data_IF_291278463786
#
_entry.id   IF_291278463786
#
_cell.length_a   1.000
_cell.length_b   1.000
_cell.length_c   1.000
_cell.angle_alpha   90.00
_cell.angle_beta   90.00
_cell.angle_gamma   90.00
#
_symmetry.space_group_name_H-M   'P 1'
#
loop_
_entity.id
_entity.type
_entity.pdbx_description
1 polymer ?
#
# COMPACT_ATOMS: atom_id res chain seq x y z
N UNK A 1 17.55 2.49 -12.57
CA UNK A 1 16.97 1.35 -13.46
C UNK A 1 16.93 0.98 -14.75
N UNK A 2 16.75 -0.02 -15.75
CA UNK A 2 16.65 0.25 -17.07
C UNK A 2 14.95 0.58 -17.41
N UNK A 3 14.67 1.61 -18.08
CA UNK A 3 13.10 1.25 -19.20
C UNK A 3 12.75 0.09 -19.31
N UNK A 4 13.17 -0.68 -19.96
CA UNK A 4 12.47 -2.19 -19.97
C UNK A 4 12.66 -2.85 -18.74
N UNK A 5 13.57 -2.79 -17.67
CA UNK A 5 13.58 -3.55 -16.14
C UNK A 5 12.09 -3.03 -16.10
N UNK A 6 11.76 -1.60 -15.57
CA UNK A 6 10.74 -0.78 -15.04
C UNK A 6 9.32 -1.38 -16.09
N UNK A 7 9.33 -1.38 -16.76
CA UNK A 7 7.98 -1.92 -18.03
C UNK A 7 8.15 -3.15 -17.47
N UNK A 8 8.72 -3.81 -17.88
CA UNK A 8 8.40 -5.64 -17.12
C UNK A 8 7.79 -5.42 -15.72
N UNK A 9 8.63 -4.87 -14.30
CA UNK A 9 7.46 -5.12 -13.21
C UNK A 9 6.18 -4.38 -13.51
N UNK A 10 6.31 -3.35 -14.53
CA UNK A 10 4.70 -2.78 -14.28
C UNK A 10 3.73 -3.28 -15.05
N UNK A 11 4.29 -4.40 -16.04
CA UNK A 11 3.23 -5.32 -16.63
C UNK A 11 2.92 -6.31 -15.93
N UNK A 12 3.26 -6.51 -15.05
CA UNK A 12 2.74 -7.62 -13.70
C UNK A 12 1.87 -7.11 -12.74
N UNK A 13 0.62 -7.78 -12.99
CA UNK A 13 -0.65 -7.10 -12.52
C UNK A 13 -0.42 -7.47 -10.77
N UNK A 14 -0.61 -5.78 -10.55
CA UNK A 14 -0.07 -5.73 -8.82
C UNK A 14 -1.14 -6.92 -7.97
N UNK A 15 -2.63 -7.13 -7.99
CA UNK A 15 -3.11 -7.66 -7.55
C UNK A 15 -2.48 -9.43 -7.31
N UNK A 16 -1.34 -10.16 -8.52
CA UNK A 16 -0.96 -11.03 -8.28
C UNK A 16 0.42 -11.14 -7.18
N UNK A 17 1.26 -9.86 -7.25
CA UNK A 17 2.10 -9.62 -6.44
C UNK A 17 1.93 -9.11 -4.99
N UNK A 18 0.21 -9.06 -4.95
CA UNK A 18 0.02 -8.70 -3.59
C UNK A 18 -0.35 -10.34 -2.79
N UNK A 19 -0.63 -11.33 -3.91
CA UNK A 19 -0.89 -12.58 -3.19
C UNK A 19 0.59 -13.44 -2.66
N UNK A 20 1.82 -12.92 -3.35
CA UNK A 20 2.66 -13.53 -2.33
C UNK A 20 3.28 -13.43 -0.64
N UNK A 21 2.51 -11.87 -0.28
CA UNK A 21 3.33 -12.14 1.15
C UNK A 21 2.10 -13.32 1.96
N UNK A 22 0.61 -13.73 1.33
CA UNK A 22 -0.09 -14.97 1.92
C UNK A 22 -0.03 -16.02 2.08
N UNK A 23 1.94 -16.55 1.54
CA UNK A 23 2.64 -17.47 1.26
C UNK A 23 3.17 -18.17 3.11
N UNK A 24 2.78 -16.80 4.07
CA UNK A 24 2.77 -16.87 5.41
C UNK A 24 2.08 -18.20 6.47
N UNK A 25 0.73 -18.14 5.53
CA UNK A 25 0.01 -18.96 6.54
C UNK A 25 0.56 -20.67 6.13
N UNK A 26 1.06 -20.81 5.11
CA UNK A 26 1.80 -22.46 5.29
C UNK A 26 2.68 -22.07 5.42
N UNK A 27 3.61 -21.26 5.64
CA UNK A 27 4.85 -20.84 6.62
C UNK A 27 4.84 -21.92 7.97
N UNK A 28 3.62 -21.03 8.66
CA UNK A 28 3.21 -20.74 10.29
C UNK A 28 2.05 -22.22 10.55
N UNK A 29 2.20 -23.01 9.56
CA UNK A 29 1.22 -24.13 9.63
C UNK A 29 2.38 -25.75 9.18
N UNK A 30 3.18 -25.20 8.56
CA UNK A 30 4.11 -26.27 8.17
C UNK A 30 5.68 -26.08 9.08
N UNK A 31 5.61 -24.66 9.52
CA UNK A 31 7.32 -24.95 10.54
C UNK A 31 7.53 -25.90 11.68
N UNK A 32 6.82 -26.87 11.87
CA UNK A 32 6.72 -27.96 12.64
C UNK A 32 7.21 -29.25 11.72
N UNK A 33 7.09 -28.91 10.24
CA UNK A 33 7.04 -30.29 9.51
C UNK A 33 7.14 -29.81 8.39
N UNK A 34 8.51 -30.14 7.33
CA UNK A 34 9.56 -30.40 7.17
C UNK A 34 10.25 -29.05 6.96
N UNK A 35 11.28 -28.28 7.47
CA UNK A 35 11.73 -26.66 7.55
C UNK A 35 12.10 -26.62 6.68
N UNK A 36 12.55 -27.06 5.36
CA UNK A 36 13.23 -26.63 3.86
C UNK A 36 11.82 -26.90 3.24
N UNK A 37 10.51 -26.99 3.56
CA UNK A 37 9.24 -26.47 2.65
C UNK A 37 8.77 -25.32 3.28
N UNK A 38 8.83 -25.00 4.84
CA UNK A 38 8.74 -23.53 5.11
C UNK A 38 9.90 -22.59 4.68
N UNK A 39 11.19 -22.96 4.52
CA UNK A 39 11.98 -21.99 4.06
C UNK A 39 11.64 -22.00 2.40
N UNK A 40 10.54 -22.50 1.61
CA UNK A 40 10.17 -22.10 0.25
C UNK A 40 9.26 -21.52 0.60
N UNK A 41 8.37 -21.08 1.74
CA UNK A 41 7.58 -20.19 1.56
C UNK A 41 7.90 -18.82 1.72
N UNK A 42 8.64 -18.52 2.77
CA UNK A 42 9.75 -17.97 3.23
C UNK A 42 10.26 -17.08 2.05
N UNK A 43 11.25 -17.73 1.40
CA UNK A 43 11.43 -17.08 0.15
C UNK A 43 10.01 -16.48 -0.97
N UNK A 44 9.63 -17.05 -1.23
CA UNK A 44 8.27 -16.84 -1.66
C UNK A 44 7.71 -15.54 -1.06
N UNK A 45 7.63 -15.20 -0.13
CA UNK A 45 7.00 -13.78 0.71
C UNK A 45 8.06 -13.51 0.37
N UNK A 46 9.37 -13.29 0.55
CA UNK A 46 10.64 -12.27 0.40
C UNK A 46 10.62 -12.00 -1.16
N UNK A 47 10.56 -13.07 -2.36
CA UNK A 47 9.96 -12.29 -3.11
C UNK A 47 9.24 -11.64 -3.73
N UNK A 48 8.04 -11.67 -3.20
CA UNK A 48 6.91 -10.67 -3.19
C UNK A 48 7.09 -9.77 -3.09
N UNK A 49 7.66 -9.41 -1.28
CA UNK A 49 7.56 -8.35 -0.77
C UNK A 49 9.17 -7.56 -1.96
N UNK A 50 9.76 -8.20 -2.39
CA UNK A 50 10.85 -7.32 -3.00
C UNK A 50 10.32 -6.75 -4.46
N UNK A 51 9.59 -7.83 -4.78
CA UNK A 51 8.96 -7.87 -6.47
C UNK A 51 7.73 -6.47 -6.09
N UNK A 52 7.29 -5.88 -5.02
CA UNK A 52 6.08 -4.61 -4.40
C UNK A 52 6.91 -3.97 -4.31
N UNK A 53 8.37 -3.72 -3.83
CA UNK A 53 9.28 -2.55 -3.39
C UNK A 53 9.42 -2.08 -5.11
N UNK A 54 9.89 -2.93 -5.76
CA UNK A 54 10.72 -3.03 -6.95
C UNK A 54 9.32 -1.99 -8.21
N UNK A 55 8.40 -2.55 -7.58
CA UNK A 55 7.26 -2.20 -8.73
C UNK A 55 6.70 -1.08 -8.02
N UNK A 56 6.83 -0.38 -6.80
CA UNK A 56 6.76 0.90 -6.09
C UNK A 56 8.22 1.87 -6.98
N UNK A 57 9.30 1.61 -7.13
CA UNK A 57 10.41 2.11 -7.66
C UNK A 57 10.74 2.13 -8.94
N UNK A 58 10.31 1.43 -9.69
CA UNK A 58 10.18 1.41 -10.97
C UNK A 58 8.74 2.35 -11.76
N UNK A 59 7.60 2.61 -11.00
CA UNK A 59 6.66 3.43 -10.64
C UNK A 59 6.93 5.51 -10.59
N UNK A 60 7.56 4.92 -9.42
CA UNK A 60 8.34 6.77 -9.31
C UNK A 60 9.58 6.75 -10.28
N UNK A 61 10.14 5.94 -10.52
CA UNK A 61 11.34 5.92 -12.13
C UNK A 61 10.29 6.46 -13.30
N UNK A 62 9.35 5.70 -13.58
CA UNK A 62 8.79 5.99 -14.83
C UNK A 62 8.10 7.76 -14.73
N UNK A 63 7.32 7.93 -13.46
CA UNK A 63 7.05 9.05 -13.03
C UNK A 63 7.80 10.33 -13.49
N UNK A 64 9.20 9.99 -12.68
CA UNK A 64 10.50 11.03 -12.83
C UNK A 64 10.91 11.54 -14.22
N UNK A 65 10.74 10.31 -14.96
CA UNK A 65 11.21 10.55 -16.40
C UNK A 65 10.18 10.91 -17.28
N UNK A 66 8.71 11.13 -17.01
CA UNK A 66 7.59 11.75 -17.83
C UNK A 66 7.23 12.80 -17.57
N UNK A 67 7.59 13.30 -15.85
CA UNK A 67 6.45 14.17 -15.79
C UNK A 67 7.54 15.26 -14.77
N UNK A 68 8.74 14.83 -14.26
CA UNK A 68 9.84 15.94 -13.62
C UNK A 68 10.16 17.14 -14.11
N UNK A 69 9.80 17.27 -15.18
CA UNK A 69 10.06 18.47 -16.10
C UNK A 69 11.59 18.84 -16.33
N UNK A 70 11.89 20.13 -17.21
CA UNK A 70 13.37 20.69 -17.24
C UNK A 70 13.79 21.32 -16.40
N UNK A 71 13.17 21.61 -15.15
CA UNK A 71 13.36 22.11 -13.32
C UNK A 71 13.54 20.98 -12.92
N UNK A 72 13.35 19.93 -12.98
CA UNK A 72 13.68 18.30 -12.23
C UNK A 72 12.61 18.58 -11.18
N UNK A 73 11.75 19.10 -10.97
CA UNK A 73 10.63 19.48 -10.00
C UNK A 73 10.10 17.77 -9.95
N UNK A 74 10.46 17.03 -8.57
CA UNK A 74 9.91 15.73 -8.43
C UNK A 74 10.28 15.59 -6.57
N UNK A 75 9.07 15.60 -5.86
CA UNK A 75 8.81 15.84 -4.37
C UNK A 75 8.65 14.51 -4.49
N UNK A 76 8.78 13.08 -3.58
CA UNK A 76 8.11 11.97 -3.32
C UNK A 76 8.01 12.17 -1.85
N UNK A 77 6.39 12.35 -1.25
CA UNK A 77 5.92 11.64 0.02
C UNK A 77 5.80 10.64 0.11
N UNK A 78 6.66 9.87 0.77
CA UNK A 78 5.97 8.60 1.98
C UNK A 78 5.66 8.49 3.07
N UNK A 79 4.54 7.95 3.50
CA UNK A 79 4.12 8.05 4.63
C UNK A 79 5.15 7.23 5.64
N UNK A 80 5.32 6.96 6.50
CA UNK A 80 6.33 5.98 7.39
C UNK A 80 5.26 4.74 7.67
N UNK A 81 5.98 3.70 7.64
CA UNK A 81 5.36 2.66 8.04
C UNK A 81 5.52 2.19 9.56
N UNK A 82 4.10 2.03 10.23
CA UNK A 82 4.31 2.09 12.38
C UNK A 82 4.45 0.77 12.23
N UNK A 83 5.81 1.00 12.44
CA UNK A 83 6.46 -0.60 12.77
C UNK A 83 6.20 -1.10 13.81
N UNK A 84 6.63 -0.17 14.67
CA UNK A 84 5.96 -1.05 16.28
C UNK A 84 4.69 -1.74 16.18
N UNK A 85 3.60 -1.02 15.27
CA UNK A 85 2.18 -2.31 15.69
C UNK A 85 2.75 -3.05 14.60
N UNK A 86 2.94 -3.09 13.72
CA UNK A 86 3.23 -4.10 12.80
C UNK A 86 4.07 -5.44 13.43
N UNK A 87 5.10 -5.06 13.90
CA UNK A 87 6.25 -6.26 14.85
C UNK A 87 5.45 -6.64 15.52
N UNK A 88 4.82 -5.88 16.61
CA UNK A 88 3.95 -6.39 17.88
C UNK A 88 2.69 -7.40 17.40
N UNK A 89 2.18 -6.98 16.38
CA UNK A 89 1.46 -7.74 15.47
C UNK A 89 1.89 -9.08 14.97
N UNK A 90 3.22 -9.28 14.41
CA UNK A 90 3.89 -10.48 14.19
C UNK A 90 4.26 -11.52 15.47
N UNK A 91 4.52 -10.66 16.13
CA UNK A 91 5.11 -11.07 17.36
C UNK A 91 3.82 -12.02 18.24
N UNK A 92 3.09 -11.57 18.18
CA UNK A 92 1.72 -12.19 19.01
C UNK A 92 1.17 -13.37 18.11
N UNK A 93 1.16 -13.24 16.64
CA UNK A 93 1.21 -14.64 15.68
C UNK A 93 1.89 -15.11 15.60
N UNK A 94 3.02 -14.96 16.15
CA UNK A 94 4.26 -16.34 16.07
C UNK A 94 4.13 -16.89 17.47
N UNK A 95 3.96 -16.08 18.62
CA UNK A 95 4.14 -16.63 20.02
C UNK A 95 2.57 -17.39 19.86
N UNK A 96 1.68 -16.85 19.95
CA UNK A 96 0.27 -17.58 19.67
C UNK A 96 0.06 -18.84 18.85
N UNK A 97 0.85 -19.13 18.12
CA UNK A 97 1.14 -20.66 16.97
C UNK A 97 2.04 -20.96 17.33
N UNK A 98 2.96 -20.87 18.28
CA UNK A 98 4.25 -21.95 18.62
C UNK A 98 3.68 -22.04 20.11
N UNK A 99 3.03 -21.49 20.76
CA UNK A 99 1.61 -22.20 21.61
C UNK A 99 1.00 -23.28 21.66
N UNK A 100 0.16 -23.01 20.69
CA UNK A 100 -0.50 -23.48 19.78
C UNK A 100 0.09 -24.50 19.20
N UNK A 101 0.93 -24.93 18.33
CA UNK A 101 1.76 -25.78 17.71
C UNK A 101 1.67 -27.01 18.71
N UNK A 102 3.02 -26.32 20.05
CA UNK A 102 3.37 -26.94 21.39
C UNK A 102 2.23 -27.70 21.66
N UNK A 103 1.01 -27.49 22.34
CA UNK A 103 0.05 -27.76 23.01
C UNK A 103 -0.57 -28.69 22.08
N UNK A 104 -0.58 -28.89 20.91
CA UNK A 104 -1.13 -30.06 19.56
C UNK A 104 -0.45 -31.28 19.56
N UNK A 105 1.04 -31.06 19.89
CA UNK A 105 1.85 -32.53 20.31
C UNK A 105 2.37 -32.89 18.60
N UNK A 106 2.42 -31.62 17.89
CA UNK A 106 1.95 -32.35 15.83
C UNK A 106 1.19 -33.32 15.81
N UNK A 107 0.13 -33.82 16.28
CA UNK A 107 -1.01 -34.30 16.18
C UNK A 107 -1.85 -33.33 15.34
N UNK A 108 -1.86 -34.01 13.38
CA UNK A 108 -2.35 -33.09 12.80
C UNK A 108 -3.56 -33.72 11.98
N UNK A 109 -4.33 -34.31 11.68
CA UNK A 109 -5.28 -33.74 10.97
C UNK A 109 -5.71 -31.91 11.56
N UNK A 110 -6.08 -31.13 10.50
CA UNK A 110 -6.32 -29.84 10.85
C UNK A 110 -7.42 -29.74 11.98
N UNK A 111 -6.84 -29.39 13.25
CA UNK A 111 -7.56 -29.24 14.00
C UNK A 111 -8.42 -28.08 14.16
N UNK A 112 -9.84 -27.99 14.78
CA UNK A 112 -10.51 -26.84 14.53
C UNK A 112 -10.03 -25.62 15.02
N UNK A 113 -9.22 -25.49 15.95
CA UNK A 113 -8.57 -24.29 16.36
C UNK A 113 -7.21 -23.63 15.61
N UNK A 114 -6.48 -24.50 14.89
CA UNK A 114 -5.64 -24.20 13.66
C UNK A 114 -6.46 -23.52 12.87
N UNK A 115 -7.37 -24.16 12.07
CA UNK A 115 -8.27 -23.31 11.19
C UNK A 115 -8.79 -22.20 11.59
N UNK A 116 -9.26 -22.02 12.66
CA UNK A 116 -9.89 -20.86 13.18
C UNK A 116 -8.70 -19.62 13.52
N UNK A 117 -7.08 -19.93 14.07
CA UNK A 117 -6.03 -18.99 14.05
C UNK A 117 -5.63 -18.72 12.52
N UNK A 118 -6.15 -19.27 11.72
CA UNK A 118 -5.29 -19.08 10.09
C UNK A 118 -6.45 -18.51 9.58
N UNK A 119 -8.08 -18.39 9.97
CA UNK A 119 -8.98 -17.53 9.35
C UNK A 119 -8.73 -16.05 10.26
N UNK A 120 -8.87 -16.14 11.16
CA UNK A 120 -8.23 -14.78 12.65
C UNK A 120 -7.06 -14.17 11.96
N UNK A 121 -5.99 -15.05 11.89
CA UNK A 121 -4.49 -14.42 11.12
C UNK A 121 -5.07 -14.12 9.76
N UNK A 122 -5.84 -14.83 8.63
CA UNK A 122 -5.98 -14.27 7.24
C UNK A 122 -6.94 -13.01 7.47
N UNK A 123 -8.23 -12.72 8.75
CA UNK A 123 -9.09 -11.75 8.46
C UNK A 123 -8.35 -10.46 8.64
N UNK A 124 -7.51 -10.87 9.53
CA UNK A 124 -6.46 -9.62 10.51
C UNK A 124 -5.18 -9.04 9.71
N UNK A 125 -4.69 -9.96 8.34
CA UNK A 125 -3.81 -9.56 7.51
C UNK A 125 -4.43 -8.97 6.24
N UNK A 126 -5.19 -9.62 5.56
CA UNK A 126 -5.84 -9.42 4.53
C UNK A 126 -6.68 -7.92 4.67
N UNK A 127 -6.95 -7.61 5.95
CA UNK A 127 -7.84 -6.47 5.77
C UNK A 127 -6.47 -5.14 5.90
N UNK A 128 -5.65 -5.93 5.93
CA UNK A 128 -4.40 -4.37 5.85
C UNK A 128 -2.99 -4.77 5.04
N UNK A 129 -3.10 -5.13 3.91
CA UNK A 129 -1.62 -4.89 3.25
C UNK A 129 -0.49 -3.95 3.76
N UNK A 130 -0.76 -2.61 4.16
CA UNK A 130 0.08 -2.28 5.46
C UNK A 130 1.06 -3.33 6.44
N UNK A 131 0.36 -4.26 7.14
CA UNK A 131 1.23 -5.31 7.83
C UNK A 131 2.29 -5.81 7.11
N UNK A 132 2.51 -5.58 5.70
CA UNK A 132 3.79 -5.49 5.00
C UNK A 132 4.61 -4.52 4.55
N UNK A 133 3.89 -3.61 5.31
CA UNK A 133 4.34 -2.02 4.98
C UNK A 133 4.74 -1.59 3.77
N UNK A 134 3.96 -1.68 2.68
CA UNK A 134 3.98 -0.44 1.41
C UNK A 134 2.34 0.55 1.65
N UNK A 135 3.40 1.73 2.08
CA UNK A 135 2.10 3.13 2.38
C UNK A 135 1.81 3.54 0.90
N UNK A 136 1.05 4.12 0.69
CA UNK A 136 0.60 5.09 -0.44
C UNK A 136 1.29 6.15 -0.27
N UNK A 137 1.87 6.20 -1.73
CA UNK A 137 2.80 7.10 -2.12
C UNK A 137 2.43 8.40 -3.14
N UNK A 138 2.67 9.76 -2.48
CA UNK A 138 2.54 10.52 -3.19
C UNK A 138 3.72 11.04 -4.01
N UNK A 139 3.53 11.89 -5.23
CA UNK A 139 4.16 12.47 -6.06
C UNK A 139 3.95 13.93 -6.85
N UNK A 140 4.55 14.60 -5.81
CA UNK A 140 4.61 16.15 -6.74
C UNK A 140 5.17 16.07 -7.67
N UNK A 141 5.12 16.51 -9.04
CA UNK A 141 5.86 16.74 -10.13
C UNK A 141 5.39 17.97 -10.75
N UNK A 142 6.39 18.36 -11.65
CA UNK A 142 6.04 19.54 -12.23
C UNK A 142 5.10 19.34 -12.84
N UNK A 143 3.93 18.75 -13.42
CA UNK A 143 3.09 19.05 -14.23
C UNK A 143 1.55 18.20 -13.36
N UNK A 144 1.78 17.71 -12.43
CA UNK A 144 0.53 16.90 -11.47
C UNK A 144 1.10 16.68 -10.41
N UNK A 145 0.23 15.45 -10.01
CA UNK A 145 0.03 15.26 -8.36
C UNK A 145 -0.27 13.29 -9.09
N UNK A 146 0.80 12.39 -8.66
CA UNK A 146 0.97 11.55 -8.69
C UNK A 146 0.28 10.72 -7.36
N UNK A 147 -0.50 9.57 -7.65
CA UNK A 147 -0.82 8.75 -6.14
C UNK A 147 -0.63 7.05 -6.82
N UNK A 148 0.22 6.80 -6.07
CA UNK A 148 0.50 5.42 -6.00
C UNK A 148 0.10 5.01 -4.55
N UNK A 149 -1.24 3.68 -5.05
CA UNK A 149 -1.93 3.61 -3.70
C UNK A 149 -1.98 1.72 -3.21
N UNK A 150 -1.89 1.50 -2.44
CA UNK A 150 -2.25 0.11 -1.78
C UNK A 150 -3.15 -0.06 -0.58
N UNK A 151 -4.07 -0.34 -0.01
CA UNK A 151 -4.83 -1.64 0.03
C UNK A 151 -6.45 -1.84 -0.68
N UNK A 152 -6.37 -3.36 -0.42
CA UNK A 152 -7.67 -3.49 -0.70
C UNK A 152 -8.23 -4.57 -1.87
N UNK A 153 -8.38 -4.15 -3.25
CA UNK A 153 -8.51 -5.22 -4.32
C UNK A 153 -7.99 -4.41 -5.80
N UNK A 154 -7.92 -3.49 -5.74
CA UNK A 154 -7.56 -2.37 -6.88
C UNK A 154 -6.32 -2.09 -6.92
N UNK A 155 -5.57 -2.26 -8.05
CA UNK A 155 -4.17 -1.30 -8.39
C UNK A 155 -4.37 0.21 -8.74
N UNK A 156 -4.28 1.21 -8.20
CA UNK A 156 -4.96 2.25 -8.20
C UNK A 156 -3.07 3.39 -8.62
N UNK A 157 -2.63 3.36 -9.80
CA UNK A 157 -1.77 4.69 -10.19
C UNK A 157 -2.84 5.15 -10.45
N UNK A 158 -2.57 6.61 -10.26
CA UNK A 158 -3.37 7.92 -10.78
C UNK A 158 -2.32 8.86 -11.05
N UNK A 159 -2.32 9.69 -11.78
CA UNK A 159 -1.45 10.93 -12.08
C UNK A 159 -2.61 11.68 -12.48
N UNK A 160 -2.95 12.85 -12.03
CA UNK A 160 -3.79 13.86 -12.11
C UNK A 160 -2.90 15.09 -12.17
N UNK A 161 -3.48 15.24 -13.10
CA UNK A 161 -2.96 16.86 -14.13
C UNK A 161 -3.12 18.40 -12.94
N UNK A 162 -2.51 19.00 -13.31
CA UNK A 162 -2.83 20.53 -12.31
C UNK A 162 -4.13 21.35 -13.32
N UNK A 163 -4.53 20.96 -14.34
CA UNK A 163 -4.78 21.22 -15.51
C UNK A 163 -6.63 20.91 -14.90
N UNK A 164 -6.37 19.65 -13.98
CA UNK A 164 -7.44 18.60 -13.71
C UNK A 164 -8.29 18.74 -12.32
N UNK A 165 -7.41 19.63 -11.66
CA UNK A 165 -7.55 19.49 -10.19
C UNK A 165 -8.01 21.44 -10.45
N UNK A 166 -9.09 21.95 -9.96
CA UNK A 166 -9.67 22.90 -9.93
C UNK A 166 -9.15 23.53 -8.48
N UNK A 167 -9.31 22.31 -6.86
CA UNK A 167 -8.79 22.98 -6.12
C UNK A 167 -8.23 21.87 -5.05
N UNK A 168 -7.82 22.77 -4.25
CA UNK A 168 -6.75 22.03 -3.52
C UNK A 168 -7.13 22.01 -1.86
N UNK A 169 -7.73 22.00 -0.97
CA UNK A 169 -8.54 22.05 0.52
C UNK A 169 -7.72 21.33 1.39
N UNK A 170 -7.10 22.19 2.60
CA UNK A 170 -6.90 21.42 3.59
C UNK A 170 -8.08 21.20 4.58
N UNK A 171 -8.76 20.25 4.46
CA UNK A 171 -10.10 19.91 5.29
C UNK A 171 -9.98 18.59 6.28
N UNK A 172 -11.08 18.16 7.12
CA UNK A 172 -11.40 16.86 7.64
C UNK A 172 -12.16 16.09 6.73
N UNK A 173 -11.73 14.90 6.84
CA UNK A 173 -12.62 13.95 5.95
C UNK A 173 -13.54 13.94 6.79
N UNK A 174 -14.48 13.86 5.79
CA UNK A 174 -16.53 13.96 6.20
C UNK A 174 -16.91 12.54 5.18
N UNK A 175 -17.28 11.20 5.54
CA UNK A 175 -18.16 10.58 5.00
C UNK A 175 -19.02 10.62 4.33
N UNK A 176 -19.78 11.16 4.98
CA UNK A 176 -21.34 11.52 4.79
C UNK A 176 -21.33 12.48 3.23
N UNK A 177 -20.14 13.24 2.98
CA UNK A 177 -19.93 14.12 1.24
C UNK A 177 -19.65 12.72 0.49
N UNK A 178 -19.58 11.68 0.77
CA UNK A 178 -18.92 10.74 -0.50
C UNK A 178 -17.54 10.82 -1.34
N UNK A 179 -16.48 11.15 -0.28
CA UNK A 179 -15.48 11.58 -0.42
C UNK A 179 -14.23 9.72 -0.84
N UNK A 180 -14.05 10.22 -1.84
CA UNK A 180 -13.18 8.86 -1.88
C UNK A 180 -11.51 9.13 -1.48
N UNK A 181 -11.50 8.08 0.05
CA UNK A 181 -10.43 8.18 0.65
C UNK A 181 -8.95 7.49 -0.02
N UNK A 182 -7.90 8.37 -0.11
CA UNK A 182 -6.72 7.51 -0.55
C UNK A 182 -5.42 7.94 0.34
N UNK A 183 -5.76 7.28 1.71
CA UNK A 183 -4.95 7.36 3.19
C UNK A 183 -4.20 6.65 3.44
N UNK A 184 -2.91 6.68 4.15
CA UNK A 184 -2.19 6.33 5.30
C UNK A 184 -2.65 5.32 6.17
N UNK A 185 -3.94 6.00 6.79
CA UNK A 185 -4.54 5.51 7.85
C UNK A 185 -6.56 5.60 7.53
N UNK A 186 -7.35 5.37 8.24
CA UNK A 186 -8.61 5.38 7.84
C UNK A 186 -9.03 6.28 9.21
N UNK A 187 -8.40 6.16 10.03
CA UNK A 187 -8.98 7.04 11.26
C UNK A 187 -8.15 8.43 11.29
N UNK A 188 -7.30 8.91 10.33
CA UNK A 188 -6.63 10.45 10.58
C UNK A 188 -7.80 11.37 9.87
N UNK A 189 -8.13 12.00 10.50
CA UNK A 189 -9.26 12.98 9.32
C UNK A 189 -8.79 14.60 9.25
N UNK A 190 -7.77 14.79 9.40
CA UNK A 190 -7.25 16.01 8.72
C UNK A 190 -6.17 15.46 7.37
N UNK A 191 -6.78 16.28 6.59
CA UNK A 191 -5.90 15.95 5.30
C UNK A 191 -5.94 17.21 4.30
N UNK A 192 -5.74 17.06 2.98
CA UNK A 192 -6.29 17.54 1.44
C UNK A 192 -7.26 16.86 0.53
N UNK A 193 -8.16 17.36 0.42
CA UNK A 193 -9.25 17.61 -0.30
C UNK A 193 -9.17 17.78 -2.30
N UNK A 194 -8.90 17.60 -2.79
CA UNK A 194 -8.51 17.48 -4.47
C UNK A 194 -10.42 17.71 -5.01
N UNK A 195 -10.38 18.87 -5.37
CA UNK A 195 -11.96 18.49 -6.05
C UNK A 195 -11.33 19.14 -7.78
N UNK A 196 -12.09 17.90 -8.13
CA UNK A 196 -11.69 17.56 -9.78
C UNK A 196 -12.12 19.29 -10.14
N UNK A 197 -11.99 19.54 -11.80
CA UNK A 197 -12.67 20.86 -13.00
C UNK A 197 -13.72 20.49 -13.37
N UNK A 198 -13.93 18.97 -14.01
CA UNK A 198 -14.91 18.71 -15.18
C UNK A 198 -15.92 17.82 -13.90
N UNK A 199 -17.39 17.33 -14.44
CA UNK A 199 -18.26 16.95 -13.68
C UNK A 199 -17.84 15.27 -14.21
N UNK A 200 -17.36 14.61 -14.45
CA UNK A 200 -16.75 13.56 -14.40
C UNK A 200 -15.56 12.89 -13.66
N UNK A 201 -14.83 13.84 -12.75
CA UNK A 201 -14.09 13.43 -12.01
C UNK A 201 -12.66 13.50 -12.33
N UNK A 202 -11.79 12.84 -11.57
CA UNK A 202 -10.84 12.52 -12.11
C UNK A 202 -10.46 10.96 -12.34
N UNK A 203 -11.61 10.16 -12.14
CA UNK A 203 -12.51 9.07 -12.91
C UNK A 203 -14.29 9.01 -12.89
N UNK A 204 -14.32 8.31 -13.88
CA UNK A 204 -16.47 8.56 -13.71
C UNK A 204 -16.90 8.62 -12.49
N UNK A 205 -15.83 7.34 -12.19
CA UNK A 205 -16.38 6.82 -10.38
C UNK A 205 -15.34 7.31 -8.87
N UNK A 206 -14.57 8.35 -9.39
CA UNK A 206 -13.95 9.39 -8.12
C UNK A 206 -14.63 10.75 -8.85
N UNK A 207 -15.47 11.06 -7.37
CA UNK A 207 -16.21 12.43 -7.65
C UNK A 207 -15.07 13.72 -6.60
N UNK A 208 -14.59 13.33 -5.64
CA UNK A 208 -13.30 13.91 -4.64
C UNK A 208 -12.52 13.11 -4.37
N UNK A 209 -11.40 13.29 -4.36
CA UNK A 209 -10.41 12.43 -3.85
C UNK A 209 -9.98 13.61 -2.69
N UNK A 210 -9.64 12.32 -1.57
CA UNK A 210 -8.83 12.92 -0.28
C UNK A 210 -8.01 12.26 0.27
N UNK A 211 -6.56 12.93 0.00
CA UNK A 211 -5.25 12.45 0.40
C UNK A 211 -5.09 12.73 1.90
N UNK A 212 -4.03 11.98 2.15
CA UNK A 212 -3.37 12.02 3.65
C UNK A 212 -1.50 12.34 3.44
N UNK A 213 -1.01 13.08 2.82
CA UNK A 213 0.81 13.07 2.83
C UNK A 213 0.93 12.90 4.48
N UNK A 214 2.28 12.39 4.98
CA UNK A 214 2.94 12.61 6.18
C UNK A 214 2.97 14.02 6.73
N UNK A 215 3.38 14.79 5.97
CA UNK A 215 4.02 16.38 6.65
C UNK A 215 2.95 17.66 5.30
N UNK A 216 1.56 17.77 5.89
CA UNK A 216 0.68 18.53 5.22
C UNK A 216 1.44 19.61 4.42
N UNK A 217 1.79 20.64 5.41
CA UNK A 217 3.02 22.07 5.53
C UNK A 217 3.76 21.56 4.49
N UNK A 218 4.67 20.93 4.70
CA UNK A 218 6.16 20.42 3.53
C UNK A 218 5.16 20.00 1.95
N UNK A 219 4.29 19.15 2.14
CA UNK A 219 3.49 18.60 0.93
C UNK A 219 3.13 19.97 0.19
N UNK A 220 2.61 20.84 1.02
CA UNK A 220 1.65 22.26 0.13
C UNK A 220 2.51 22.86 -0.37
N UNK A 221 4.07 23.29 0.36
CA UNK A 221 4.57 24.02 -0.43
C UNK A 221 5.58 23.27 -1.74
N UNK A 222 5.56 22.40 -2.19
CA UNK A 222 5.79 21.63 -3.31
C UNK A 222 4.89 21.77 -4.31
N UNK A 223 3.70 22.28 -3.85
CA UNK A 223 2.59 22.66 -5.04
C UNK A 223 3.18 23.89 -5.95
N UNK A 224 2.72 23.76 -6.81
CA UNK A 224 2.75 25.38 -7.35
C UNK A 224 2.08 26.47 -6.98
N UNK A 225 2.42 27.95 -7.62
CA UNK A 225 2.11 28.99 -7.13
C UNK A 225 0.51 28.92 -7.04
N UNK A 226 -0.52 29.38 -6.47
CA UNK A 226 -1.40 29.84 -6.81
C UNK A 226 -2.71 28.55 -6.04
N UNK A 227 -2.25 27.72 -5.56
CA UNK A 227 -3.27 26.95 -5.03
C UNK A 227 -3.44 27.37 -3.09
N UNK A 228 -4.95 27.22 -3.81
CA UNK A 228 -5.56 27.49 -1.89
C UNK A 228 -6.63 27.04 -1.46
#
# INVERSE_FOLDING_TARGET
MSPFLDRFILGIPRLFLKQYPYAWFPLVVLWAWPPNLSLIFLAVICAGILSLRWQSAAWISQMRREHAGREGKFHVDRPAVPWGRAGRNIAILLAGSGLIASLLKGQFGLASWQLFLIFCGFTLTYQDARFFGNPTIYVVTATGLAVYFAPGHLDYRLFLTFKEISRIERTRFQRDKGWDIFARTRDDADGLLLVPKDINGFSRRIKRLFILPQDIDRFVEQLPYGYK
#
